data_IF_908242542578
#
_entry.id   IF_908242542578
#
_cell.length_a   1.000
_cell.length_b   1.000
_cell.length_c   1.000
_cell.angle_alpha   90.00
_cell.angle_beta   90.00
_cell.angle_gamma   90.00
#
_symmetry.space_group_name_H-M   'P 1'
#
loop_
_entity.id
_entity.type
_entity.pdbx_description
1 polymer ?
#
# COMPACT_ATOMS: atom_id res chain seq x y z
N UNK A 1 -51.49 11.59 -18.38
CA UNK A 1 -50.27 12.41 -18.47
C UNK A 1 -48.82 11.54 -18.11
N UNK A 2 -48.11 11.33 -18.67
CA UNK A 2 -46.56 10.25 -18.94
C UNK A 2 -46.30 11.90 -19.20
N UNK A 3 -44.81 11.88 -17.34
CA UNK A 3 -43.73 13.11 -17.79
C UNK A 3 -42.57 12.47 -18.47
N UNK A 4 -42.71 12.45 -19.23
CA UNK A 4 -41.40 12.57 -20.10
C UNK A 4 -40.33 13.16 -19.55
N UNK A 5 -39.12 12.77 -19.13
CA UNK A 5 -37.87 13.28 -18.32
C UNK A 5 -37.06 13.78 -20.05
N UNK A 6 -36.29 14.67 -19.96
CA UNK A 6 -35.88 15.24 -21.39
C UNK A 6 -34.10 13.94 -20.87
N UNK A 7 -34.19 13.19 -22.22
CA UNK A 7 -32.55 13.12 -22.58
C UNK A 7 -31.38 14.03 -22.62
N UNK A 8 -30.73 13.91 -21.65
CA UNK A 8 -29.70 14.70 -21.49
C UNK A 8 -28.45 14.38 -21.31
N UNK A 9 -27.93 13.88 -22.58
CA UNK A 9 -26.67 13.47 -22.94
C UNK A 9 -25.70 14.40 -22.60
N UNK A 10 -25.02 13.79 -20.86
CA UNK A 10 -23.31 13.85 -21.07
C UNK A 10 -22.53 12.92 -21.42
N UNK A 11 -22.22 13.30 -22.76
CA UNK A 11 -21.02 12.57 -23.31
C UNK A 11 -20.12 11.89 -22.22
N UNK A 12 -20.07 10.67 -22.84
CA UNK A 12 -18.46 10.14 -23.18
C UNK A 12 -17.71 10.38 -23.33
N UNK A 13 -17.22 11.51 -22.80
CA UNK A 13 -15.88 12.17 -23.12
C UNK A 13 -14.58 11.65 -21.90
N UNK A 14 -13.68 10.44 -22.56
CA UNK A 14 -12.69 10.62 -21.56
C UNK A 14 -12.67 9.52 -20.67
N UNK A 15 -12.85 8.21 -20.20
CA UNK A 15 -12.45 6.89 -19.67
C UNK A 15 -11.18 6.83 -19.62
N UNK A 16 -10.31 8.18 -20.23
CA UNK A 16 -8.99 7.80 -20.43
C UNK A 16 -8.56 8.99 -19.15
N UNK A 17 -8.35 9.24 -17.93
CA UNK A 17 -6.88 9.89 -17.29
C UNK A 17 -5.72 9.23 -17.63
N UNK A 18 -5.13 9.92 -17.40
CA UNK A 18 -3.22 9.87 -18.60
C UNK A 18 -3.18 8.58 -16.93
N UNK A 19 -3.47 7.33 -17.77
CA UNK A 19 -2.42 6.42 -17.03
C UNK A 19 -1.23 7.05 -17.75
N UNK A 20 -0.48 7.36 -16.97
CA UNK A 20 1.04 8.21 -16.46
C UNK A 20 1.73 6.74 -16.15
N UNK A 21 2.45 6.11 -17.04
CA UNK A 21 3.73 4.78 -16.64
C UNK A 21 4.79 5.80 -15.11
N UNK A 22 3.39 5.65 -14.07
CA UNK A 22 3.55 5.98 -12.96
C UNK A 22 4.17 4.95 -12.14
N UNK A 23 5.36 5.01 -11.90
CA UNK A 23 6.10 4.20 -11.07
C UNK A 23 5.49 3.50 -9.82
N UNK A 24 5.16 1.85 -9.67
CA UNK A 24 4.86 2.05 -8.34
C UNK A 24 5.01 2.39 -7.13
N UNK A 25 6.22 2.86 -6.94
CA UNK A 25 6.83 3.75 -5.65
C UNK A 25 6.29 5.14 -6.24
N UNK A 26 6.28 6.21 -6.96
CA UNK A 26 5.67 6.97 -7.23
C UNK A 26 4.19 7.33 -7.00
N UNK A 27 3.34 6.08 -7.45
CA UNK A 27 2.00 5.67 -6.57
C UNK A 27 1.67 5.44 -5.22
N UNK A 28 2.95 4.99 -4.79
CA UNK A 28 2.93 4.55 -3.07
C UNK A 28 2.95 5.95 -2.35
N UNK A 29 4.11 6.69 -2.93
CA UNK A 29 4.47 8.44 -2.28
C UNK A 29 3.36 8.88 -2.03
N UNK A 30 2.20 8.64 -3.66
CA UNK A 30 1.26 9.65 -3.40
C UNK A 30 -0.32 8.89 -2.28
N UNK A 31 -0.06 7.65 -2.23
CA UNK A 31 -1.21 6.43 -1.71
C UNK A 31 -1.12 7.57 -0.37
N UNK A 32 -2.98 7.64 0.58
CA UNK A 32 -3.31 8.13 1.81
C UNK A 32 -1.81 7.01 2.59
N UNK A 33 -1.62 7.82 3.93
CA UNK A 33 -0.76 7.03 5.27
C UNK A 33 -1.21 5.66 5.25
N UNK A 34 -2.74 5.23 5.39
CA UNK A 34 -3.08 3.93 5.48
C UNK A 34 -2.70 3.09 4.69
N UNK A 35 -2.76 3.68 3.29
CA UNK A 35 -2.19 2.30 2.10
C UNK A 35 -1.07 2.54 1.89
N UNK A 36 0.27 3.52 2.29
CA UNK A 36 1.52 3.40 2.75
C UNK A 36 1.77 2.20 3.45
N UNK A 37 1.02 2.65 4.92
CA UNK A 37 1.19 1.55 5.58
C UNK A 37 0.83 -0.03 5.63
N UNK A 38 -0.22 -0.36 5.04
CA UNK A 38 -0.40 -1.31 4.68
C UNK A 38 0.34 -2.26 3.63
N UNK A 39 0.91 -1.26 2.72
CA UNK A 39 1.59 -1.65 1.44
C UNK A 39 3.24 -2.03 1.83
N UNK A 40 3.59 -1.30 2.85
CA UNK A 40 5.02 -1.25 3.24
C UNK A 40 5.38 -2.16 4.32
N UNK A 41 4.68 -2.00 5.71
CA UNK A 41 5.47 -2.58 6.64
C UNK A 41 4.02 -3.47 7.72
N UNK A 42 3.10 -3.13 7.55
CA UNK A 42 2.18 -4.26 7.64
C UNK A 42 2.17 -5.68 7.45
N UNK A 43 2.22 -6.32 6.43
CA UNK A 43 2.88 -7.70 6.14
C UNK A 43 3.82 -8.14 6.99
N UNK A 44 5.17 -7.50 7.15
CA UNK A 44 5.80 -7.75 8.06
C UNK A 44 5.57 -7.99 9.23
N UNK A 45 4.82 -6.83 9.93
CA UNK A 45 4.65 -6.47 10.86
C UNK A 45 3.50 -7.83 12.16
N UNK A 46 2.49 -7.84 11.45
CA UNK A 46 1.24 -8.82 11.14
C UNK A 46 2.33 -10.19 10.97
N UNK A 47 3.51 -10.88 10.79
CA UNK A 47 3.89 -11.77 11.09
C UNK A 47 4.71 -11.82 12.12
N UNK A 48 5.18 -10.87 12.59
CA UNK A 48 6.60 -10.45 13.69
C UNK A 48 5.22 -10.91 15.09
N UNK A 49 4.21 -9.96 15.00
CA UNK A 49 2.97 -10.31 16.03
C UNK A 49 2.09 -11.14 16.10
N UNK A 50 2.20 -12.12 15.15
CA UNK A 50 1.79 -14.08 15.60
C UNK A 50 2.92 -14.15 16.08
N UNK A 51 4.24 -14.32 15.48
CA UNK A 51 5.14 -14.60 16.55
C UNK A 51 5.35 -14.46 17.86
N UNK A 52 5.40 -13.36 18.27
CA UNK A 52 5.85 -12.85 19.54
C UNK A 52 4.18 -13.35 20.59
N UNK A 53 3.05 -13.29 19.90
CA UNK A 53 1.34 -13.84 20.62
C UNK A 53 1.67 -15.29 20.86
N UNK A 54 2.43 -15.80 19.92
CA UNK A 54 2.65 -17.33 20.35
C UNK A 54 4.10 -17.39 21.03
N UNK A 55 5.19 -17.23 21.68
CA UNK A 55 6.04 -17.47 22.34
C UNK A 55 6.03 -16.45 23.49
N UNK A 56 5.25 -15.21 23.69
CA UNK A 56 4.97 -14.49 24.55
C UNK A 56 6.58 -14.10 25.36
N UNK A 57 7.18 -13.79 24.75
CA UNK A 57 8.96 -13.70 25.36
C UNK A 57 8.72 -12.70 26.49
N UNK A 58 9.77 -12.53 27.60
CA UNK A 58 10.16 -11.66 28.30
C UNK A 58 9.72 -9.90 27.76
N UNK A 59 10.66 -9.56 26.58
CA UNK A 59 10.92 -8.56 26.48
C UNK A 59 10.06 -8.56 24.53
N UNK A 60 8.62 -8.28 24.76
CA UNK A 60 8.23 -8.29 23.22
C UNK A 60 8.80 -7.37 22.44
N UNK A 61 9.23 -6.18 22.64
CA UNK A 61 9.49 -4.57 21.81
C UNK A 61 11.12 -4.95 21.36
N UNK A 62 11.87 -5.73 21.96
CA UNK A 62 13.25 -5.94 21.54
C UNK A 62 12.81 -7.46 20.88
N UNK A 63 12.34 -8.34 20.72
CA UNK A 63 11.81 -8.98 19.84
C UNK A 63 11.53 -9.17 18.83
N UNK A 64 10.64 -7.88 18.72
CA UNK A 64 9.87 -7.46 17.21
C UNK A 64 10.86 -7.09 16.39
N UNK A 65 11.68 -6.19 17.14
CA UNK A 65 12.51 -5.24 16.45
C UNK A 65 13.38 -6.32 15.84
N UNK A 66 13.98 -7.10 16.64
CA UNK A 66 15.20 -7.71 16.37
C UNK A 66 14.30 -8.88 14.91
N UNK A 67 12.96 -9.11 14.94
CA UNK A 67 12.33 -10.08 14.31
C UNK A 67 12.33 -9.35 13.16
N UNK A 68 12.15 -7.59 12.94
CA UNK A 68 11.55 -7.18 11.75
C UNK A 68 13.41 -7.23 10.55
N UNK A 69 14.25 -6.31 12.17
CA UNK A 69 15.51 -6.60 11.38
C UNK A 69 16.55 -7.52 11.03
N UNK A 70 15.54 -9.34 10.82
CA UNK A 70 15.91 -10.56 10.04
C UNK A 70 15.25 -10.32 8.42
N UNK A 71 14.18 -9.77 8.69
CA UNK A 71 12.95 -10.09 7.98
C UNK A 71 13.04 -8.70 6.71
N UNK A 72 14.17 -7.23 6.80
CA UNK A 72 13.85 -6.61 6.37
C UNK A 72 13.90 -6.90 4.88
N UNK A 73 14.32 -7.70 4.32
CA UNK A 73 13.93 -8.14 2.55
C UNK A 73 12.69 -8.09 2.13
N UNK A 74 11.76 -8.54 3.46
CA UNK A 74 10.18 -8.87 3.06
C UNK A 74 9.89 -7.06 2.75
N UNK A 75 10.54 -6.35 3.52
CA UNK A 75 9.78 -4.68 4.22
C UNK A 75 10.27 -3.88 2.61
N UNK A 76 10.91 -4.35 1.49
CA UNK A 76 11.64 -3.71 -0.11
C UNK A 76 10.65 -2.90 -0.90
N UNK A 77 10.07 -2.38 -0.69
CA UNK A 77 9.65 -1.47 -2.16
C UNK A 77 10.74 -0.96 -2.82
N UNK A 78 11.34 -1.35 -4.22
CA UNK A 78 12.44 -1.29 -4.87
C UNK A 78 12.11 0.59 -5.48
N UNK A 79 12.46 1.63 -4.95
CA UNK A 79 12.55 2.41 -5.78
C UNK A 79 13.20 2.36 -6.55
N UNK A 80 12.63 3.14 -7.90
CA UNK A 80 13.01 3.13 -9.23
C UNK A 80 14.79 3.13 -9.34
N UNK A 81 15.24 2.17 -9.34
CA UNK A 81 17.18 2.39 -9.61
C UNK A 81 17.50 3.35 -10.35
N UNK A 82 17.99 4.70 -10.25
CA UNK A 82 18.27 6.01 -11.31
C UNK A 82 19.07 5.25 -11.74
N UNK A 83 19.89 4.65 -12.91
CA UNK A 83 21.15 4.51 -13.41
C UNK A 83 21.97 5.85 -14.31
N UNK A 84 22.83 6.01 -13.11
CA UNK A 84 23.44 7.06 -13.80
C UNK A 84 23.94 6.64 -14.53
#
# INVERSE_FOLDING_TARGET
MTLGYPKDKTDDRDCCAPKTDETEWQALQKAPDSEYLLKTILPVLYQGFQVVDLQRPNDPLEFLAAYLLRHQDKIRFKAPQVKK
#
